data_IF_481765650478
#
_entry.id   IF_481765650478
#
_cell.length_a   1.000
_cell.length_b   1.000
_cell.length_c   1.000
_cell.angle_alpha   90.00
_cell.angle_beta   90.00
_cell.angle_gamma   90.00
#
_symmetry.space_group_name_H-M   'P 1'
#
loop_
_entity.id
_entity.type
_entity.pdbx_description
1 polymer ?
#
# COMPACT_ATOMS: atom_id res chain seq x y z
N UNK A 1 23.89 7.25 -35.55
CA UNK A 1 23.90 5.98 -34.45
C UNK A 1 23.97 6.32 -33.40
N UNK A 2 24.58 7.12 -32.56
CA UNK A 2 24.97 7.38 -31.61
C UNK A 2 23.73 7.63 -30.47
N UNK A 3 22.66 7.76 -30.79
CA UNK A 3 21.69 8.37 -30.12
C UNK A 3 20.74 7.05 -29.62
N UNK A 4 21.15 6.25 -30.23
CA UNK A 4 20.26 4.84 -30.28
C UNK A 4 20.83 4.33 -28.57
N UNK A 5 22.47 4.24 -27.88
CA UNK A 5 23.01 3.63 -27.08
C UNK A 5 22.97 4.51 -25.67
N UNK A 6 22.47 5.75 -25.86
CA UNK A 6 22.07 6.27 -24.55
C UNK A 6 20.95 5.96 -24.09
N UNK A 7 19.46 5.46 -24.68
CA UNK A 7 18.56 5.29 -23.63
C UNK A 7 18.14 4.22 -23.12
N UNK A 8 18.89 2.78 -23.17
CA UNK A 8 19.36 1.92 -22.38
C UNK A 8 20.18 2.41 -21.30
N UNK A 9 21.18 3.07 -21.38
CA UNK A 9 21.47 3.66 -20.40
C UNK A 9 20.69 4.47 -19.40
N UNK A 10 19.40 5.68 -19.63
CA UNK A 10 18.79 6.24 -19.00
C UNK A 10 18.27 5.31 -18.33
N UNK A 11 17.66 3.94 -18.80
CA UNK A 11 16.53 3.01 -18.69
C UNK A 11 16.89 2.82 -17.06
N UNK A 12 18.77 1.88 -17.66
CA UNK A 12 19.00 1.26 -16.10
C UNK A 12 19.30 2.43 -15.07
N UNK A 13 19.97 3.51 -15.31
CA UNK A 13 20.01 4.64 -13.86
C UNK A 13 18.45 4.85 -13.39
N UNK A 14 17.63 4.96 -14.19
CA UNK A 14 15.95 5.23 -14.16
C UNK A 14 15.59 4.00 -12.48
N UNK A 15 15.81 2.70 -13.65
CA UNK A 15 16.13 1.64 -12.43
C UNK A 15 16.21 1.05 -11.48
N UNK A 16 17.37 1.43 -11.20
CA UNK A 16 18.49 1.43 -9.97
C UNK A 16 18.25 2.42 -9.16
N UNK A 17 17.71 3.67 -9.11
CA UNK A 17 16.98 4.87 -8.82
C UNK A 17 16.00 4.48 -7.87
N UNK A 18 14.96 3.57 -8.39
CA UNK A 18 13.69 2.75 -8.29
C UNK A 18 14.04 2.06 -6.52
N UNK A 19 14.97 1.50 -7.26
CA UNK A 19 15.70 0.23 -6.43
C UNK A 19 15.73 0.94 -4.66
N UNK A 20 17.05 1.67 -5.06
CA UNK A 20 17.41 2.78 -3.94
C UNK A 20 16.10 3.34 -2.96
N UNK A 21 15.28 4.29 -3.46
CA UNK A 21 13.98 4.53 -3.18
C UNK A 21 13.35 3.76 -2.63
N UNK A 22 13.20 2.44 -2.85
CA UNK A 22 12.45 1.34 -2.19
C UNK A 22 12.96 0.97 -0.79
N UNK A 23 13.92 0.55 -1.44
CA UNK A 23 14.90 -0.45 0.08
C UNK A 23 15.30 0.89 0.74
N UNK A 24 15.81 1.81 0.55
CA UNK A 24 16.57 2.95 1.21
C UNK A 24 15.51 3.74 2.21
N UNK A 25 15.16 4.29 1.36
CA UNK A 25 14.06 5.70 1.77
C UNK A 25 12.81 5.74 2.14
N UNK A 26 11.57 4.47 1.75
CA UNK A 26 10.38 4.10 2.03
C UNK A 26 10.19 2.77 1.92
N UNK A 27 11.46 2.12 2.74
CA UNK A 27 10.78 1.34 3.16
C UNK A 27 9.54 0.82 4.09
N UNK A 28 9.14 -0.26 4.01
CA UNK A 28 7.85 -1.34 4.22
C UNK A 28 8.13 -1.91 5.72
N UNK A 29 8.17 -1.47 6.98
CA UNK A 29 8.88 -2.42 7.59
C UNK A 29 7.38 -3.56 8.24
N UNK A 30 6.75 -2.90 8.01
CA UNK A 30 5.41 -4.40 8.43
C UNK A 30 4.17 -4.47 7.66
N UNK A 31 4.84 -4.96 6.52
CA UNK A 31 4.07 -5.08 5.23
C UNK A 31 3.30 -5.97 5.09
N UNK A 32 3.80 -7.27 5.73
CA UNK A 32 2.51 -8.38 6.24
C UNK A 32 1.43 -7.86 6.81
N UNK A 33 1.54 -7.28 8.21
CA UNK A 33 0.77 -6.93 9.51
C UNK A 33 -0.42 -5.95 8.33
N UNK A 34 0.16 -4.87 7.39
CA UNK A 34 -0.47 -3.94 7.00
C UNK A 34 -1.33 -4.66 6.05
N UNK A 35 -1.19 -5.55 4.90
CA UNK A 35 -1.91 -6.50 3.88
C UNK A 35 -2.45 -7.05 4.72
N UNK A 36 -2.47 -7.90 6.21
CA UNK A 36 -3.44 -8.76 6.65
C UNK A 36 -4.55 -7.75 7.71
N UNK A 37 -4.32 -6.44 7.55
CA UNK A 37 -5.11 -5.44 8.58
C UNK A 37 -5.93 -4.61 7.47
N UNK A 38 -5.52 -4.08 7.16
CA UNK A 38 -6.09 -3.45 5.68
C UNK A 38 -7.38 -4.24 4.76
N UNK A 39 -7.02 -5.74 4.27
CA UNK A 39 -7.54 -6.29 4.18
C UNK A 39 -9.41 -6.73 5.44
N UNK A 40 -8.45 -7.16 6.57
CA UNK A 40 -9.37 -7.34 7.26
C UNK A 40 -10.46 -6.23 7.77
N UNK A 41 -9.93 -5.10 7.44
CA UNK A 41 -10.47 -4.17 7.90
C UNK A 41 -11.11 -3.08 6.93
N UNK A 42 -10.96 -3.55 5.69
CA UNK A 42 -11.11 -3.06 4.16
C UNK A 42 -10.57 -1.67 3.94
N UNK A 43 -9.25 -1.56 4.48
CA UNK A 43 -8.99 0.03 4.31
C UNK A 43 -7.45 -0.08 2.94
N UNK A 44 -7.86 0.64 2.49
CA UNK A 44 -6.88 1.20 1.71
C UNK A 44 -5.04 0.73 2.11
N UNK A 45 -4.39 -0.25 1.74
CA UNK A 45 -3.31 -0.83 2.27
C UNK A 45 -2.24 0.37 1.98
N UNK A 46 -2.43 1.36 1.17
CA UNK A 46 -1.45 2.13 0.76
C UNK A 46 -1.46 3.37 1.71
N UNK A 47 -2.80 3.60 2.31
CA UNK A 47 -3.03 4.60 3.37
C UNK A 47 -2.73 4.02 4.39
N UNK A 48 -2.41 2.70 4.82
CA UNK A 48 -2.39 2.40 5.64
C UNK A 48 -0.04 2.05 6.16
N UNK A 49 -0.04 1.70 4.83
CA UNK A 49 1.62 2.13 4.44
C UNK A 49 2.00 3.39 5.07
N UNK A 50 1.49 4.34 4.15
CA UNK A 50 1.74 5.71 4.64
C UNK A 50 1.52 6.82 5.67
N UNK A 51 0.48 6.55 6.38
CA UNK A 51 0.36 6.63 7.91
C UNK A 51 1.38 5.33 8.52
N UNK A 52 1.49 4.61 8.84
CA UNK A 52 2.96 3.65 9.02
C UNK A 52 4.31 4.52 8.92
N UNK A 53 4.76 5.23 7.84
CA UNK A 53 5.99 5.82 7.15
C UNK A 53 5.98 7.07 8.60
N UNK A 54 4.68 7.89 8.04
CA UNK A 54 4.30 9.27 9.11
C UNK A 54 4.78 8.79 10.81
N UNK A 55 4.29 7.86 11.29
CA UNK A 55 4.52 7.48 12.71
C UNK A 55 5.57 6.66 12.54
N UNK A 56 6.86 7.33 12.68
CA UNK A 56 8.38 6.34 12.53
C UNK A 56 8.44 5.58 13.84
N UNK A 57 7.47 5.67 14.77
CA UNK A 57 8.22 5.23 16.10
C UNK A 57 6.59 4.16 16.15
N UNK A 58 6.46 3.77 15.67
CA UNK A 58 4.88 2.57 15.63
C UNK A 58 5.51 1.48 15.87
N UNK A 59 5.55 0.83 16.57
CA UNK A 59 5.52 -0.52 16.91
C UNK A 59 5.15 -1.35 16.52
N UNK A 60 5.22 -2.59 16.48
CA UNK A 60 4.58 -3.88 15.95
C UNK A 60 3.66 -3.60 16.51
N UNK A 61 3.21 -3.75 17.87
CA UNK A 61 1.69 -3.85 18.76
C UNK A 61 0.38 -2.16 18.02
N UNK A 62 1.36 -1.17 17.77
CA UNK A 62 0.18 -0.15 17.93
C UNK A 62 -0.25 -0.37 15.87
N UNK A 63 0.33 -0.79 14.74
CA UNK A 63 -0.14 -1.16 14.04
C UNK A 63 -1.71 -1.61 13.80
N UNK A 64 -1.95 -2.47 14.73
CA UNK A 64 -3.03 -3.35 14.92
C UNK A 64 -4.55 -2.65 15.17
N UNK A 65 -4.30 -2.22 16.44
CA UNK A 65 -4.86 -0.36 16.66
C UNK A 65 -5.06 0.57 15.88
N UNK A 66 -4.41 0.90 15.32
CA UNK A 66 -4.06 2.80 14.15
C UNK A 66 -5.14 1.82 13.01
N UNK A 67 -4.45 0.37 12.40
CA UNK A 67 -5.70 0.39 11.08
C UNK A 67 -6.65 -0.60 11.36
N UNK A 68 -6.60 -0.80 12.40
CA UNK A 68 -8.54 -1.31 13.21
C UNK A 68 -9.21 -0.04 13.71
N UNK A 69 -8.83 1.14 13.59
CA UNK A 69 -9.25 2.44 13.93
C UNK A 69 -9.84 2.96 12.51
N UNK A 70 -8.36 2.84 11.80
CA UNK A 70 -8.69 3.48 10.53
C UNK A 70 -9.69 2.96 9.67
N UNK A 71 -10.02 1.92 9.69
CA UNK A 71 -11.18 1.09 9.57
C UNK A 71 -12.57 0.75 9.44
N UNK A 72 -12.53 1.87 11.02
CA UNK A 72 -13.91 2.39 11.27
C UNK A 72 -14.28 3.76 10.77
N UNK A 73 -13.22 4.13 10.80
CA UNK A 73 -13.33 5.62 9.75
C UNK A 73 -13.20 5.87 8.27
N UNK A 74 -13.12 4.87 7.82
CA UNK A 74 -12.33 4.90 6.44
C UNK A 74 -13.51 4.85 5.41
N UNK A 75 -13.85 6.07 4.93
CA UNK A 75 -14.96 6.17 3.83
C UNK A 75 -13.75 6.29 2.21
N UNK A 76 -13.97 5.68 1.40
CA UNK A 76 -13.44 5.26 0.22
C UNK A 76 -13.51 6.49 -0.79
N UNK A 77 -14.83 6.99 -0.69
CA UNK A 77 -15.25 7.99 -1.31
C UNK A 77 -14.23 9.76 -0.61
N UNK A 78 -14.48 9.15 0.65
CA UNK A 78 -13.53 10.94 1.19
C UNK A 78 -12.45 10.31 2.33
N UNK A 79 -11.31 9.75 1.54
CA UNK A 79 -9.94 9.52 2.25
C UNK A 79 -9.38 10.85 2.90
N UNK A 80 -9.77 11.70 2.65
CA UNK A 80 -9.23 13.23 3.49
C UNK A 80 -10.63 13.25 4.62
N UNK A 81 -11.76 13.13 4.85
CA UNK A 81 -12.18 13.05 6.19
C UNK A 81 -11.61 11.69 7.17
N UNK A 82 -11.56 10.50 6.67
CA UNK A 82 -10.80 9.36 7.18
C UNK A 82 -9.27 9.78 8.08
N UNK A 83 -8.24 10.52 7.15
CA UNK A 83 -6.76 10.72 7.59
C UNK A 83 -7.72 11.94 8.76
N UNK A 84 -8.00 12.49 8.34
CA UNK A 84 -9.08 13.80 9.50
C UNK A 84 -9.14 13.23 10.77
N UNK A 85 -10.09 12.16 10.59
CA UNK A 85 -10.60 11.59 11.86
C UNK A 85 -9.60 10.98 12.81
N UNK A 86 -8.63 10.09 11.53
CA UNK A 86 -7.35 9.29 12.46
C UNK A 86 -6.42 10.44 13.12
N UNK A 87 -6.35 12.10 12.62
CA UNK A 87 -5.51 12.37 13.15
C UNK A 87 -5.97 13.06 14.79
N UNK A 88 -7.38 13.38 14.56
CA UNK A 88 -8.03 13.83 15.55
C UNK A 88 -7.73 12.87 16.68
N UNK A 89 -8.07 11.58 16.44
CA UNK A 89 -8.20 10.40 17.14
C UNK A 89 -6.95 10.18 18.16
N UNK A 90 -5.54 10.83 17.54
CA UNK A 90 -4.17 10.28 17.89
C UNK A 90 -3.80 11.49 18.55
N UNK A 91 -4.69 12.64 18.77
CA UNK A 91 -3.96 13.76 19.28
C UNK A 91 -3.14 14.47 18.30
N UNK A 92 -2.67 14.06 17.30
CA UNK A 92 -1.29 14.51 16.47
C UNK A 92 -1.31 15.91 16.29
N UNK A 93 -2.39 16.69 16.16
CA UNK A 93 -2.31 18.11 15.84
C UNK A 93 -4.08 18.88 16.43
N UNK A 94 -4.49 18.29 17.62
CA UNK A 94 -5.62 18.64 17.70
C UNK A 94 -6.21 20.10 18.07
N UNK A 95 -5.23 21.17 18.10
CA UNK A 95 -5.01 22.48 18.11
C UNK A 95 -4.84 23.64 17.05
N UNK A 96 -3.92 22.46 16.05
CA UNK A 96 -3.40 23.40 14.64
C UNK A 96 -3.72 22.92 13.29
N UNK A 97 -4.69 23.43 13.19
CA UNK A 97 -5.21 23.10 11.68
C UNK A 97 -4.11 22.99 10.61
N UNK A 98 -3.00 23.78 10.40
CA UNK A 98 -2.37 23.83 9.94
C UNK A 98 -1.62 22.55 9.79
N UNK A 99 -1.22 21.99 10.97
CA UNK A 99 -0.36 20.72 11.03
C UNK A 99 -1.15 19.70 10.36
N UNK A 100 -2.61 19.60 10.68
CA UNK A 100 -3.51 18.70 10.55
C UNK A 100 -3.58 18.46 8.09
N UNK A 101 -3.73 19.78 7.85
CA UNK A 101 -3.02 19.83 6.81
C UNK A 101 -1.74 20.01 5.98
N UNK A 102 -0.83 20.20 6.98
CA UNK A 102 0.56 19.51 6.60
C UNK A 102 0.84 17.58 6.36
N UNK A 103 -0.10 17.51 7.49
CA UNK A 103 -0.10 15.58 7.44
C UNK A 103 -0.31 15.31 6.63
N UNK A 104 -1.85 15.83 6.13
CA UNK A 104 -2.62 14.95 5.25
C UNK A 104 -2.08 15.04 3.87
N UNK A 105 -1.21 16.26 3.68
CA UNK A 105 -0.44 16.10 2.36
C UNK A 105 0.55 15.61 2.41
N UNK A 106 1.43 15.19 3.38
CA UNK A 106 2.41 14.23 3.50
C UNK A 106 2.06 12.39 3.14
N UNK A 107 0.67 12.35 3.89
CA UNK A 107 0.21 11.39 3.92
C UNK A 107 -0.43 10.74 2.45
N UNK A 108 -0.84 11.08 1.71
CA UNK A 108 -1.41 11.70 0.14
C UNK A 108 0.03 11.56 -0.54
N UNK A 109 1.14 12.05 -0.30
CA UNK A 109 2.15 11.84 -1.36
C UNK A 109 2.77 10.90 -0.87
N UNK A 110 2.79 10.31 0.55
CA UNK A 110 2.88 8.89 0.76
C UNK A 110 2.72 7.60 0.38
N UNK A 111 1.14 8.04 0.15
CA UNK A 111 0.31 6.62 -0.91
C UNK A 111 0.52 6.80 -1.99
N UNK A 112 1.11 7.91 -2.98
CA UNK A 112 1.59 7.58 -4.57
C UNK A 112 2.33 7.00 -4.34
N UNK A 113 3.75 7.62 -3.52
CA UNK A 113 5.15 6.86 -3.58
C UNK A 113 4.64 5.78 -3.22
N UNK A 114 4.17 5.02 -2.16
CA UNK A 114 3.50 3.21 -1.89
C UNK A 114 3.19 2.97 -3.31
N UNK A 115 2.52 3.40 -3.80
CA UNK A 115 1.27 3.10 -4.82
C UNK A 115 2.40 2.30 -6.17
N UNK A 116 3.72 3.32 -6.41
CA UNK A 116 4.77 3.22 -7.44
C UNK A 116 5.96 2.05 -6.99
N UNK A 117 5.84 2.46 -5.58
CA UNK A 117 7.09 1.06 -5.42
C UNK A 117 6.93 0.00 -5.13
N UNK A 118 5.56 -0.09 -4.39
CA UNK A 118 4.96 -1.59 -4.21
C UNK A 118 3.84 -2.13 -4.17
N UNK A 119 3.31 -1.64 -6.13
CA UNK A 119 2.33 -1.99 -6.19
C UNK A 119 1.56 -3.53 -5.98
N UNK A 120 2.81 -4.34 -5.47
CA UNK A 120 1.95 -5.67 -4.95
C UNK A 120 1.28 -5.69 -3.44
N UNK A 121 1.33 -4.77 -3.05
CA UNK A 121 0.57 -4.43 -1.70
C UNK A 121 -1.23 -4.72 -2.30
N UNK A 122 -1.35 -3.93 -3.13
CA UNK A 122 -3.43 -4.54 -3.75
C UNK A 122 -3.32 -6.04 -3.98
N UNK A 123 -1.86 -6.63 -4.75
CA UNK A 123 -2.13 -7.72 -5.64
C UNK A 123 -2.42 -8.90 -4.91
N UNK A 124 -2.29 -9.05 -3.82
CA UNK A 124 -2.47 -10.49 -2.69
C UNK A 124 -3.85 -11.11 -2.71
N UNK A 125 -5.34 -10.19 -2.98
CA UNK A 125 -6.45 -10.34 -2.63
C UNK A 125 -6.83 -10.73 -3.94
N UNK A 126 -6.03 -9.84 -5.21
CA UNK A 126 -6.69 -10.12 -6.89
C UNK A 126 -5.98 -11.67 -7.14
N UNK A 127 -4.49 -11.98 -7.00
CA UNK A 127 -3.94 -13.24 -7.32
C UNK A 127 -4.69 -14.46 -6.67
N UNK A 128 -5.26 -14.13 -5.25
CA UNK A 128 -5.33 -15.76 -4.67
C UNK A 128 -7.12 -15.97 -5.39
N UNK A 129 -7.60 -14.75 -6.01
CA UNK A 129 -9.31 -15.26 -6.91
C UNK A 129 -8.12 -15.78 -8.31
N UNK A 130 -7.25 -15.54 -8.74
CA UNK A 130 -6.53 -15.69 -10.06
C UNK A 130 -6.53 -17.32 -10.08
N UNK A 131 -5.80 -17.37 -8.77
CA UNK A 131 -5.15 -18.96 -8.41
C UNK A 131 -6.06 -19.73 -8.06
N UNK A 132 -7.13 -19.22 -7.84
CA UNK A 132 -8.13 -20.04 -7.44
C UNK A 132 -9.15 -20.57 -8.71
N UNK A 133 -9.15 -19.64 -9.43
CA UNK A 133 -9.74 -19.70 -10.77
C UNK A 133 -8.65 -20.28 -12.02
N UNK A 134 -7.68 -20.45 -11.99
CA UNK A 134 -6.54 -21.42 -12.44
C UNK A 134 -6.58 -22.68 -11.87
N UNK A 135 -6.88 -22.76 -10.57
CA UNK A 135 -6.76 -24.43 -10.12
C UNK A 135 -8.55 -24.74 -10.43
N UNK A 136 -9.75 -24.21 -10.71
CA UNK A 136 -11.15 -24.29 -10.89
C UNK A 136 -10.69 -24.42 -12.07
N UNK A 137 -10.09 -24.21 -13.10
CA UNK A 137 -10.13 -24.74 -14.79
C UNK A 137 -9.01 -25.68 -15.15
N UNK A 138 -7.82 -25.40 -14.23
CA UNK A 138 -7.40 -27.10 -14.40
C UNK A 138 -8.50 -28.44 -13.97
N UNK A 139 -8.62 -28.74 -13.12
CA UNK A 139 -9.88 -29.16 -12.54
C UNK A 139 -10.84 -30.06 -13.92
N UNK A 140 -11.49 -28.40 -14.20
CA UNK A 140 -12.31 -28.33 -15.08
C UNK A 140 -12.05 -29.32 -16.68
N UNK A 141 -10.80 -28.76 -16.76
CA UNK A 141 -10.19 -29.51 -18.26
C UNK A 141 -10.03 -30.92 -17.94
N UNK A 142 -8.82 -31.48 -16.36
CA UNK A 142 -8.63 -32.51 -16.26
C UNK A 142 -10.31 -33.48 -16.22
N UNK A 143 -11.38 -33.44 -15.81
CA UNK A 143 -12.24 -33.90 -15.98
C UNK A 143 -13.22 -34.45 -17.08
N UNK A 144 -12.63 -33.15 -18.34
CA UNK A 144 -13.20 -33.27 -19.55
C UNK A 144 -12.36 -33.96 -20.27
N UNK A 145 -10.99 -34.81 -19.78
CA UNK A 145 -9.79 -35.71 -20.44
C UNK A 145 -10.34 -36.79 -20.07
N UNK A 146 -11.17 -37.10 -19.11
CA UNK A 146 -10.64 -38.87 -18.27
C UNK A 146 -12.50 -39.36 -18.50
N UNK A 147 -13.12 -38.45 -19.07
CA UNK A 147 -14.37 -38.99 -19.22
C UNK A 147 -14.84 -38.61 -20.64
N UNK A 148 -13.89 -39.84 -21.57
CA UNK A 148 -13.73 -39.64 -22.92
C UNK A 148 -13.34 -41.67 -22.68
#
# INVERSE_FOLDING_TARGET
MKKMISIPIIFILLLSNLFILRNCIYKIEFKEEIIKYSTKYKVDPYLCASIANLEKDITHDSIKPNIKYLGKVYDKSNIDLSIEKWINNNNLSANNSFQCKAYMKNAKKLMIVYRILYPDLVFKTKLRNFKNLLWFLSIKAYKKLNFR
#
